data_IF_017965000914
#
_entry.id   IF_017965000914
#
_cell.length_a   1.000
_cell.length_b   1.000
_cell.length_c   1.000
_cell.angle_alpha   90.00
_cell.angle_beta   90.00
_cell.angle_gamma   90.00
#
_symmetry.space_group_name_H-M   'P 1'
#
loop_
_entity.id
_entity.type
_entity.pdbx_description
1 polymer ?
#
# COMPACT_ATOMS: atom_id res chain seq x y z
N UNK A 1 19.33 0.21 -15.83
CA UNK A 1 19.72 0.04 -14.62
C UNK A 1 19.40 -0.76 -13.64
N UNK A 2 19.85 -1.58 -12.62
CA UNK A 2 18.62 -2.78 -11.92
C UNK A 2 18.48 -2.43 -10.51
N UNK A 3 17.28 -1.95 -10.01
CA UNK A 3 16.61 -1.89 -9.06
C UNK A 3 16.01 -3.08 -8.10
N UNK A 4 16.01 -3.31 -6.75
CA UNK A 4 15.75 -3.98 -6.16
C UNK A 4 15.17 -3.44 -5.27
N UNK A 5 13.45 -4.05 -5.23
CA UNK A 5 12.21 -3.05 -4.31
C UNK A 5 11.98 -4.58 -3.28
N UNK A 6 12.01 -3.76 -1.97
CA UNK A 6 12.31 -5.12 -0.77
C UNK A 6 11.34 -4.39 -0.09
N UNK A 7 10.02 -5.22 -0.05
CA UNK A 7 9.30 -4.84 1.22
C UNK A 7 8.36 -6.64 1.45
N UNK A 8 7.39 -6.32 2.49
CA UNK A 8 6.58 -7.59 3.12
C UNK A 8 6.22 -8.36 2.40
N UNK A 9 5.17 -7.68 1.59
CA UNK A 9 4.31 -8.38 0.86
C UNK A 9 4.10 -7.66 -0.03
N UNK A 10 3.04 -8.56 -1.16
CA UNK A 10 3.41 -8.16 -2.94
C UNK A 10 2.67 -8.94 -3.60
N UNK A 11 2.02 -8.57 -4.81
CA UNK A 11 1.36 -9.22 -5.21
C UNK A 11 1.76 -10.54 -5.89
N UNK A 12 0.69 -11.68 -6.35
CA UNK A 12 -0.50 -11.30 -5.98
C UNK A 12 -0.74 -12.17 -5.02
N UNK A 13 -0.26 -12.23 -4.06
CA UNK A 13 -0.76 -12.77 -2.63
C UNK A 13 -1.42 -11.65 -1.84
N UNK A 14 -0.50 -10.08 -2.08
CA UNK A 14 -1.12 -9.09 -1.77
C UNK A 14 -1.28 -8.11 -2.43
N UNK A 15 -2.50 -7.08 -2.18
CA UNK A 15 -3.06 -5.92 -3.27
C UNK A 15 -3.34 -5.15 -2.07
N UNK A 16 -2.27 -4.44 -1.24
CA UNK A 16 -2.73 -2.74 -1.07
C UNK A 16 -2.00 -1.81 -2.00
N UNK A 17 -2.20 -0.40 -0.72
CA UNK A 17 -1.59 0.61 -1.80
C UNK A 17 0.21 0.63 -1.98
N UNK A 18 0.44 0.14 -1.06
CA UNK A 18 2.44 0.15 -1.12
C UNK A 18 2.17 -0.89 -2.25
N UNK A 19 1.41 -1.78 -2.65
CA UNK A 19 1.85 -2.90 -3.48
C UNK A 19 1.83 -2.44 -4.45
N UNK A 20 0.94 -1.55 -4.73
CA UNK A 20 0.18 -1.04 -6.16
C UNK A 20 1.47 0.22 -6.55
N UNK A 21 2.04 1.17 -5.74
CA UNK A 21 3.19 2.16 -5.77
C UNK A 21 4.20 1.23 -6.50
N UNK A 22 4.65 0.07 -5.59
CA UNK A 22 5.67 -0.92 -5.88
C UNK A 22 5.91 -1.41 -7.41
N UNK A 23 4.50 -2.05 -8.19
CA UNK A 23 3.88 -2.44 -9.36
C UNK A 23 4.25 -1.17 -9.88
N UNK A 24 3.16 -0.04 -10.26
CA UNK A 24 3.56 0.52 -10.47
C UNK A 24 4.82 1.50 -11.00
N UNK A 25 5.66 1.61 -9.73
CA UNK A 25 7.28 1.93 -10.47
C UNK A 25 8.04 0.76 -11.37
N UNK A 26 7.87 -0.38 -10.90
CA UNK A 26 8.18 -1.13 -11.81
C UNK A 26 7.82 -1.47 -13.28
N UNK A 27 6.21 -1.32 -13.60
CA UNK A 27 6.28 -1.13 -15.62
C UNK A 27 6.52 0.06 -16.00
N UNK A 28 6.27 1.23 -14.94
CA UNK A 28 7.01 2.48 -15.71
C UNK A 28 8.41 2.50 -16.08
N UNK A 29 9.23 1.83 -14.70
CA UNK A 29 10.69 2.27 -15.11
C UNK A 29 11.10 1.43 -16.34
N UNK A 30 10.29 0.44 -16.50
CA UNK A 30 10.85 -0.30 -18.44
C UNK A 30 11.17 1.21 -19.49
N UNK A 31 9.84 1.51 -19.60
CA UNK A 31 10.04 2.85 -20.28
C UNK A 31 11.59 3.77 -20.09
N UNK A 32 12.22 3.97 -19.15
CA UNK A 32 13.39 4.29 -18.60
C UNK A 32 14.46 3.20 -18.84
N UNK A 33 14.56 2.41 -19.13
CA UNK A 33 15.24 1.34 -19.04
C UNK A 33 15.72 0.60 -17.71
N UNK A 34 14.64 1.09 -16.91
CA UNK A 34 14.97 0.43 -15.47
C UNK A 34 14.90 -0.88 -15.07
N UNK A 35 15.58 -1.90 -14.88
CA UNK A 35 15.33 -3.80 -14.89
C UNK A 35 14.84 -3.93 -13.11
N UNK A 36 13.53 -3.55 -12.98
CA UNK A 36 13.07 -3.56 -11.48
C UNK A 36 12.69 -5.61 -11.33
N UNK A 37 13.44 -5.64 -9.93
CA UNK A 37 13.48 -6.75 -8.83
C UNK A 37 12.47 -6.77 -7.85
N UNK A 38 11.61 -7.52 -7.29
CA UNK A 38 10.97 -7.06 -5.95
C UNK A 38 11.08 -8.52 -5.19
N UNK A 39 11.74 -8.38 -3.86
CA UNK A 39 11.97 -9.39 -2.55
C UNK A 39 10.79 -8.79 -2.05
N UNK A 40 9.91 -10.03 -1.79
CA UNK A 40 8.93 -10.03 -0.36
C UNK A 40 9.06 -11.62 -0.03
N UNK A 41 7.68 -11.40 1.32
CA UNK A 41 7.71 -12.67 2.29
C UNK A 41 6.15 -13.20 1.34
N UNK A 42 6.35 -14.66 1.32
CA UNK A 42 5.22 -15.80 1.06
C UNK A 42 5.08 -16.47 2.01
N UNK A 43 3.71 -17.06 2.30
CA UNK A 43 3.47 -18.11 3.58
C UNK A 43 3.39 -19.45 2.62
N UNK A 44 3.41 -19.27 1.38
CA UNK A 44 3.42 -20.30 0.49
C UNK A 44 4.26 -20.32 -0.61
N UNK A 45 5.49 -20.22 -0.21
CA UNK A 45 6.44 -19.95 -1.47
C UNK A 45 7.06 -21.35 -2.60
N UNK A 46 5.70 -21.77 -2.86
CA UNK A 46 5.80 -22.79 -3.82
C UNK A 46 6.62 -23.02 -5.13
N UNK A 47 6.46 -21.47 -5.23
CA UNK A 47 7.60 -21.01 -6.39
C UNK A 47 7.99 -19.61 -5.89
N UNK A 48 9.00 -20.13 -5.94
CA UNK A 48 10.39 -19.07 -4.89
C UNK A 48 10.66 -17.67 -6.24
N UNK A 49 10.13 -17.77 -7.14
CA UNK A 49 10.19 -16.61 -8.41
C UNK A 49 9.21 -16.83 -9.27
N UNK A 50 8.37 -15.74 -9.66
CA UNK A 50 7.61 -15.33 -11.01
C UNK A 50 7.91 -14.11 -11.37
N UNK A 51 7.24 -14.05 -12.75
CA UNK A 51 7.22 -13.04 -13.84
C UNK A 51 5.72 -12.29 -13.36
N UNK A 52 5.87 -10.93 -12.68
CA UNK A 52 4.77 -10.08 -12.83
C UNK A 52 4.30 -9.47 -13.67
N UNK A 53 3.79 -8.61 -15.19
CA UNK A 53 4.06 -7.66 -15.88
C UNK A 53 5.44 -8.13 -16.57
N UNK A 54 6.45 -6.68 -16.27
CA UNK A 54 7.44 -6.83 -17.21
C UNK A 54 8.72 -6.69 -16.28
N UNK A 55 8.49 -7.46 -14.86
CA UNK A 55 9.52 -7.68 -13.67
C UNK A 55 9.25 -9.08 -13.17
N UNK A 56 10.23 -9.23 -12.57
CA UNK A 56 10.79 -10.48 -11.62
C UNK A 56 10.63 -10.27 -10.01
N UNK A 57 9.91 -11.01 -9.47
CA UNK A 57 9.21 -11.35 -7.82
C UNK A 57 9.88 -12.95 -7.47
N UNK A 58 11.13 -12.31 -6.50
CA UNK A 58 11.26 -13.47 -5.43
C UNK A 58 10.43 -13.20 -4.11
N UNK A 59 10.26 -14.50 -3.79
CA UNK A 59 9.57 -14.79 -2.54
C UNK A 59 10.17 -15.55 -2.05
N UNK A 60 10.43 -14.86 -0.62
CA UNK A 60 11.46 -15.71 0.30
C UNK A 60 10.19 -16.10 1.65
N UNK A 61 11.14 -17.10 2.24
CA UNK A 61 9.26 -17.96 2.85
C UNK A 61 9.06 -17.20 4.51
N UNK A 62 7.82 -16.59 4.53
CA UNK A 62 7.20 -16.34 5.68
C UNK A 62 7.43 -17.32 7.06
N UNK A 63 8.44 -16.79 7.42
CA UNK A 63 8.31 -18.10 9.36
C UNK A 63 7.46 -17.70 10.14
N UNK A 64 7.06 -16.61 10.59
CA UNK A 64 6.07 -16.31 11.65
C UNK A 64 5.36 -14.96 11.27
N UNK A 65 4.32 -14.03 11.92
CA UNK A 65 4.13 -12.52 11.91
C UNK A 65 3.77 -12.28 13.71
N UNK A 66 4.62 -10.92 13.99
CA UNK A 66 4.44 -10.38 15.03
C UNK A 66 4.12 -8.89 15.31
N UNK A 67 3.04 -8.77 15.87
CA UNK A 67 2.83 -6.87 15.54
C UNK A 67 2.56 -6.59 14.32
N UNK A 68 1.99 -7.24 13.20
CA UNK A 68 1.41 -7.02 11.77
C UNK A 68 3.35 -6.72 10.90
N UNK A 69 4.14 -7.31 12.01
CA UNK A 69 5.12 -7.75 11.04
C UNK A 69 5.56 -9.11 10.77
N UNK A 70 6.01 -9.26 9.39
CA UNK A 70 5.75 -10.74 8.94
C UNK A 70 7.77 -10.75 8.86
N UNK A 71 8.21 -12.05 9.67
CA UNK A 71 9.54 -12.49 9.57
C UNK A 71 10.28 -13.90 8.78
N UNK A 72 11.22 -13.68 8.14
CA UNK A 72 11.80 -14.66 7.75
C UNK A 72 13.47 -15.14 7.91
N UNK A 73 13.67 -16.30 7.84
CA UNK A 73 15.14 -16.70 8.21
C UNK A 73 15.91 -16.48 6.68
N UNK A 74 15.17 -16.81 5.73
CA UNK A 74 15.46 -17.13 4.17
C UNK A 74 15.90 -15.52 3.72
N UNK A 75 15.28 -14.65 3.94
CA UNK A 75 15.18 -13.43 3.59
C UNK A 75 16.85 -12.81 3.43
N UNK A 76 17.49 -13.27 4.86
CA UNK A 76 18.97 -12.51 4.57
C UNK A 76 20.08 -12.84 3.85
N UNK A 77 19.64 -14.22 3.60
CA UNK A 77 20.70 -15.13 2.08
C UNK A 77 19.72 -14.61 1.31
N UNK A 78 18.86 -14.28 0.49
CA UNK A 78 18.07 -13.99 -0.38
C UNK A 78 18.51 -12.63 -1.14
N UNK A 79 18.49 -11.86 0.28
CA UNK A 79 18.28 -10.49 0.47
C UNK A 79 19.96 -10.30 -0.08
N UNK A 80 21.09 -10.66 0.40
CA UNK A 80 21.89 -10.62 0.00
C UNK A 80 22.40 -11.15 -1.54
N UNK A 81 22.12 -12.01 -1.63
CA UNK A 81 22.79 -12.50 -3.10
C UNK A 81 21.61 -10.98 -3.78
N UNK A 82 20.18 -11.22 -3.72
CA UNK A 82 19.86 -9.99 -5.05
C UNK A 82 20.89 -8.49 -4.98
N UNK A 83 20.93 -7.96 -3.85
CA UNK A 83 21.61 -6.91 -3.14
C UNK A 83 22.95 -6.93 -3.95
N UNK A 84 23.57 -7.93 -4.32
CA UNK A 84 25.09 -8.02 -4.90
C UNK A 84 24.74 -7.73 -6.15
N UNK A 85 23.95 -7.65 -7.13
CA UNK A 85 23.39 -7.88 -8.45
C UNK A 85 22.70 -6.90 -8.74
N UNK A 86 22.05 -5.71 -8.35
CA UNK A 86 21.43 -4.67 -8.39
C UNK A 86 22.42 -3.28 -9.01
N UNK A 87 22.05 -2.62 -9.16
CA UNK A 87 22.43 -1.21 -8.75
C UNK A 87 22.38 -0.09 -7.52
N UNK A 88 21.15 -0.59 -7.75
CA UNK A 88 19.98 0.30 -6.32
C UNK A 88 19.26 -0.64 -5.33
N UNK A 89 19.27 -0.14 -4.08
CA UNK A 89 18.39 -0.84 -3.48
C UNK A 89 16.74 -0.17 -2.72
N UNK A 90 15.60 0.22 -2.97
CA UNK A 90 15.05 0.50 -2.65
C UNK A 90 14.36 0.22 -1.80
N UNK A 91 13.85 0.19 -0.61
CA UNK A 91 13.12 0.10 0.90
C UNK A 91 11.87 0.68 0.72
N UNK A 92 10.83 -0.33 1.15
CA UNK A 92 9.59 0.20 1.19
C UNK A 92 9.29 0.44 2.51
N UNK A 93 9.46 1.63 3.04
CA UNK A 93 9.00 1.97 5.05
C UNK A 93 7.32 2.13 5.14
N UNK A 94 6.63 1.46 6.03
CA UNK A 94 7.60 0.82 7.12
C UNK A 94 7.43 -0.52 7.32
N UNK A 95 8.40 -1.03 7.73
CA UNK A 95 8.97 -2.84 8.12
C UNK A 95 9.55 -3.01 8.31
N UNK A 96 9.57 -2.78 10.37
CA UNK A 96 10.84 -3.03 11.12
C UNK A 96 11.48 -4.04 10.77
N UNK A 97 11.54 -5.01 10.21
CA UNK A 97 12.25 -6.37 9.86
C UNK A 97 13.30 -5.80 9.12
N UNK A 98 12.70 -5.57 8.20
CA UNK A 98 13.69 -4.73 6.66
C UNK A 98 14.80 -3.82 7.56
N UNK A 99 14.55 -3.07 8.36
CA UNK A 99 15.87 -2.59 9.27
C UNK A 99 16.96 -3.25 9.50
N UNK A 100 16.41 -4.50 10.17
CA UNK A 100 17.42 -5.32 10.51
C UNK A 100 18.15 -6.37 9.30
N UNK A 101 17.11 -6.58 8.40
CA UNK A 101 17.45 -7.34 7.38
C UNK A 101 18.67 -6.67 6.42
N UNK A 102 18.89 -4.87 6.62
CA UNK A 102 19.79 -4.13 5.86
C UNK A 102 20.58 -4.32 6.78
N UNK A 103 21.19 -4.27 7.94
CA UNK A 103 22.45 -4.02 8.69
C UNK A 103 22.76 -5.37 9.12
N UNK A 104 22.47 -6.02 8.68
CA UNK A 104 22.86 -8.07 9.07
C UNK A 104 23.28 -8.22 7.78
N UNK A 105 22.92 -7.29 6.60
CA UNK A 105 23.45 -7.63 5.30
C UNK A 105 24.53 -6.68 4.94
N UNK A 106 24.94 -6.03 5.19
CA UNK A 106 26.36 -4.94 5.05
C UNK A 106 25.67 -4.68 3.76
N UNK A 107 24.65 -4.27 3.29
CA UNK A 107 24.14 -2.87 1.52
C UNK A 107 25.36 -2.31 1.66
N UNK A 108 26.24 -2.57 0.47
CA UNK A 108 27.37 -1.52 -0.24
C UNK A 108 26.86 -0.81 -1.36
N UNK A 109 25.30 -1.09 -1.85
CA UNK A 109 25.07 -0.71 -2.82
C UNK A 109 24.25 0.87 -2.39
N UNK A 110 24.52 1.96 -3.22
CA UNK A 110 22.85 3.25 -3.43
C UNK A 110 21.97 2.85 -2.35
N UNK A 111 21.22 3.36 -1.93
CA UNK A 111 20.09 3.35 -1.25
C UNK A 111 18.96 3.96 -0.77
N UNK A 112 17.98 4.22 -1.33
CA UNK A 112 16.63 4.93 -1.51
C UNK A 112 15.41 4.14 -0.34
N UNK A 113 14.96 4.99 0.38
CA UNK A 113 13.49 4.60 0.90
C UNK A 113 12.78 5.25 0.87
N UNK A 114 11.66 4.64 0.28
CA UNK A 114 10.35 4.72 -0.17
C UNK A 114 9.35 4.93 1.19
N UNK A 115 9.43 6.34 1.50
CA UNK A 115 8.60 6.59 2.76
C UNK A 115 6.86 6.83 2.89
N UNK A 116 6.15 5.59 3.17
CA UNK A 116 5.11 5.31 3.01
C UNK A 116 4.10 6.11 4.09
N UNK A 117 4.32 5.55 5.15
CA UNK A 117 3.39 6.65 6.05
C UNK A 117 4.24 6.09 7.47
N UNK A 118 4.04 7.14 8.73
CA UNK A 118 4.49 6.65 9.98
C UNK A 118 4.16 5.38 10.85
N UNK A 119 4.61 4.73 11.59
CA UNK A 119 3.97 4.09 11.92
C UNK A 119 3.18 4.31 13.63
N UNK A 120 1.72 4.72 13.72
CA UNK A 120 1.00 5.49 14.46
C UNK A 120 0.34 4.81 15.46
N UNK A 121 0.69 3.42 15.04
CA UNK A 121 -0.23 2.02 15.96
C UNK A 121 0.94 1.52 16.69
N UNK A 122 0.56 1.36 18.11
CA UNK A 122 1.54 0.25 19.10
C UNK A 122 3.11 1.04 19.40
N UNK A 123 2.30 2.19 19.92
CA UNK A 123 3.41 3.40 21.36
C UNK A 123 4.24 2.94 21.34
N UNK A 124 4.01 2.08 22.47
CA UNK A 124 5.40 0.90 23.07
C UNK A 124 6.37 0.13 22.59
N UNK A 125 6.03 -0.29 21.54
CA UNK A 125 6.78 -1.38 20.43
C UNK A 125 7.45 -0.34 19.73
N UNK A 126 6.41 0.50 19.39
CA UNK A 126 7.35 1.77 18.15
C UNK A 126 8.40 2.85 19.18
N UNK A 127 8.50 2.83 20.43
CA UNK A 127 9.49 3.28 21.66
C UNK A 127 10.60 2.45 21.70
N UNK A 128 10.69 1.38 21.83
CA UNK A 128 11.56 0.34 21.62
C UNK A 128 12.73 0.21 20.17
N UNK A 129 11.43 0.61 19.16
CA UNK A 129 11.82 0.64 17.81
C UNK A 129 12.49 1.85 17.39
N UNK A 130 12.02 2.77 17.76
CA UNK A 130 12.23 4.34 17.51
C UNK A 130 14.09 4.24 17.06
N UNK A 131 14.95 3.55 17.99
CA UNK A 131 16.68 4.10 17.78
C UNK A 131 16.71 3.31 16.36
N UNK A 132 16.32 2.05 16.12
CA UNK A 132 17.06 1.24 14.94
C UNK A 132 16.51 1.75 14.44
N UNK A 133 15.23 2.43 13.47
CA UNK A 133 14.64 3.20 12.95
C UNK A 133 15.20 4.50 12.12
N UNK A 134 15.93 5.43 13.05
CA UNK A 134 16.35 6.51 13.09
C UNK A 134 17.85 6.54 12.15
N UNK A 135 18.27 5.06 13.13
CA UNK A 135 20.19 4.72 12.85
C UNK A 135 19.49 3.96 11.56
N UNK A 136 18.39 3.38 10.83
CA UNK A 136 18.41 3.07 9.72
C UNK A 136 18.20 3.88 8.71
N UNK A 137 17.10 4.99 9.10
CA UNK A 137 16.74 6.06 8.43
C UNK A 137 17.80 6.87 8.05
N UNK A 138 18.71 7.08 8.70
CA UNK A 138 20.17 7.68 9.38
C UNK A 138 21.28 7.20 8.05
N UNK A 139 21.32 6.03 7.75
CA UNK A 139 22.33 4.62 7.09
C UNK A 139 21.80 5.15 5.82
N UNK A 140 20.58 4.89 5.00
CA UNK A 140 20.18 4.93 3.51
C UNK A 140 20.64 6.61 3.00
N UNK A 141 21.09 6.60 1.67
CA UNK A 141 21.30 8.07 0.76
C UNK A 141 20.38 8.51 0.83
N UNK A 142 19.25 8.54 0.41
CA UNK A 142 17.89 9.00 -0.15
C UNK A 142 16.22 8.79 0.45
N UNK A 143 15.91 9.04 0.81
CA UNK A 143 14.47 9.13 1.81
C UNK A 143 13.49 9.49 0.20
N UNK A 144 12.31 9.09 -0.32
CA UNK A 144 11.56 9.69 -1.23
C UNK A 144 10.15 9.83 0.03
N UNK A 145 9.60 10.85 -0.40
CA UNK A 145 7.73 11.24 0.18
C UNK A 145 6.80 11.71 -0.41
N UNK A 146 5.90 11.26 -0.63
CA UNK A 146 4.81 11.45 -1.66
C UNK A 146 4.13 12.59 -1.69
N UNK A 147 4.77 13.47 -0.80
CA UNK A 147 3.94 14.64 -1.12
C UNK A 147 4.38 15.85 0.47
N UNK A 148 4.64 16.63 -0.11
CA UNK A 148 5.19 18.51 0.56
C UNK A 148 4.64 18.01 1.75
N UNK A 149 2.97 18.38 2.05
CA UNK A 149 2.65 17.84 3.32
C UNK A 149 2.84 17.31 4.16
N UNK A 150 3.06 16.00 3.56
CA UNK A 150 3.50 15.06 4.24
C UNK A 150 4.85 15.05 5.55
N UNK A 151 6.07 15.28 4.03
CA UNK A 151 7.52 16.10 4.98
C UNK A 151 7.64 17.06 6.02
N UNK A 152 5.87 17.91 5.86
CA UNK A 152 6.11 19.17 6.87
C UNK A 152 5.50 18.60 8.23
N UNK A 153 5.04 17.33 8.18
CA UNK A 153 4.39 17.11 9.29
C UNK A 153 4.81 15.75 9.65
N UNK A 154 5.19 15.16 9.37
CA UNK A 154 6.02 14.29 10.06
C UNK A 154 6.91 14.21 10.80
N UNK A 155 7.14 14.15 11.95
CA UNK A 155 7.96 13.97 12.90
C UNK A 155 9.75 13.70 12.51
N UNK A 156 8.86 12.33 11.92
CA UNK A 156 10.05 11.03 11.76
C UNK A 156 10.73 12.09 10.05
N UNK A 157 10.08 12.45 9.41
CA UNK A 157 10.80 12.77 8.36
C UNK A 157 11.76 14.12 8.13
N UNK A 158 10.89 14.95 9.12
CA UNK A 158 11.59 16.32 9.95
C UNK A 158 13.28 16.02 10.23
N UNK A 159 13.55 14.98 10.64
CA UNK A 159 14.90 14.87 11.68
C UNK A 159 15.95 14.14 10.16
N UNK A 160 15.44 13.79 8.91
CA UNK A 160 16.28 13.31 7.95
C UNK A 160 15.84 14.06 6.15
N UNK A 161 15.35 15.28 6.52
CA UNK A 161 15.07 16.07 5.69
C UNK A 161 15.95 16.83 4.34
N UNK A 162 17.47 16.54 4.78
CA UNK A 162 18.37 17.04 4.06
C UNK A 162 18.86 15.92 3.15
N UNK A 163 18.53 14.65 3.33
CA UNK A 163 18.06 13.56 2.41
C UNK A 163 16.95 13.20 2.41
N UNK A 164 15.81 13.59 2.28
CA UNK A 164 14.57 13.66 1.84
C UNK A 164 13.99 14.34 0.40
N UNK A 165 13.54 13.93 -0.41
CA UNK A 165 13.15 14.39 -1.54
C UNK A 165 11.27 14.37 -1.93
N UNK A 166 10.61 14.92 -1.93
CA UNK A 166 9.37 15.12 -2.67
C UNK A 166 9.53 14.27 -3.78
N UNK A 167 9.07 13.24 -4.05
CA UNK A 167 8.46 12.76 -5.50
C UNK A 167 6.88 12.03 -5.51
N UNK A 168 5.79 12.79 -5.75
CA UNK A 168 4.31 12.25 -5.82
C UNK A 168 4.78 11.38 -6.73
N UNK A 169 3.91 9.99 -6.13
CA UNK A 169 3.70 8.63 -6.88
C UNK A 169 2.71 8.90 -8.21
N UNK A 170 2.91 8.69 -9.38
CA UNK A 170 2.43 8.75 -10.82
C UNK A 170 1.29 8.02 -10.56
N UNK A 171 0.59 8.18 -11.70
CA UNK A 171 -0.66 7.29 -12.05
C UNK A 171 -1.17 6.83 -13.35
N UNK A 172 -0.34 6.14 -13.77
CA UNK A 172 -0.65 5.74 -15.43
C UNK A 172 -2.63 5.62 -15.77
N UNK A 173 -2.95 6.00 -15.94
CA UNK A 173 -4.11 6.57 -16.60
C UNK A 173 -4.63 5.42 -17.51
N UNK A 174 -3.50 5.07 -18.58
CA UNK A 174 -3.97 3.85 -19.32
C UNK A 174 -3.81 2.37 -19.26
N UNK A 175 -2.98 2.23 -17.89
CA UNK A 175 -3.42 0.78 -17.26
C UNK A 175 -4.64 0.54 -16.24
N UNK A 176 -5.75 1.79 -16.23
CA UNK A 176 -7.08 1.58 -15.91
C UNK A 176 -7.70 1.02 -17.25
N UNK A 177 -8.63 0.24 -16.89
CA UNK A 177 -9.30 -0.65 -18.17
C UNK A 177 -10.49 0.65 -17.94
N UNK A 178 -11.12 0.73 -19.46
CA UNK A 178 -12.23 1.28 -19.70
C UNK A 178 -13.37 0.64 -19.52
N UNK A 179 -14.51 1.04 -18.39
CA UNK A 179 -15.48 -0.08 -18.43
C UNK A 179 -16.64 -0.18 -19.39
N UNK A 180 -16.91 -1.25 -19.49
CA UNK A 180 -17.81 -1.42 -20.44
C UNK A 180 -19.62 -0.31 -20.43
N UNK A 181 -20.09 -0.09 -21.53
CA UNK A 181 -21.38 0.02 -21.21
C UNK A 181 -22.39 -0.70 -20.38
N UNK A 182 -22.39 -1.56 -20.49
CA UNK A 182 -22.81 -2.63 -19.67
C UNK A 182 -22.79 -2.70 -18.16
N UNK A 183 -21.35 -2.60 -17.90
CA UNK A 183 -21.20 -2.46 -16.17
C UNK A 183 -21.80 -0.94 -16.08
N UNK A 184 -21.43 -0.51 -16.47
CA UNK A 184 -22.12 1.39 -16.21
C UNK A 184 -23.50 1.26 -16.17
N UNK A 185 -24.03 0.47 -16.92
CA UNK A 185 -25.35 0.45 -17.29
C UNK A 185 -25.59 -0.19 -15.56
N UNK A 186 -25.03 -1.72 -14.98
CA UNK A 186 -25.37 -2.41 -14.09
C UNK A 186 -25.50 -1.68 -12.81
N UNK A 187 -24.46 -0.26 -12.71
CA UNK A 187 -24.16 -0.29 -11.29
C UNK A 187 -24.92 1.46 -11.49
N UNK A 188 -24.96 1.55 -12.53
CA UNK A 188 -26.37 2.87 -12.55
C UNK A 188 -28.02 2.78 -12.34
N UNK A 189 -28.24 1.16 -12.46
CA UNK A 189 -29.19 0.52 -12.28
C UNK A 189 -29.71 0.31 -10.70
N UNK A 190 -28.33 -0.07 -10.21
CA UNK A 190 -28.03 -0.61 -8.94
C UNK A 190 -28.17 0.68 -8.03
N UNK A 191 -27.39 1.84 -8.14
CA UNK A 191 -27.42 2.71 -7.39
C UNK A 191 -27.88 4.39 -7.78
N UNK A 192 -28.42 4.22 -9.05
CA UNK A 192 -28.36 5.76 -9.66
C UNK A 192 -27.43 6.15 -10.24
N UNK A 193 -27.91 7.22 -9.91
CA UNK A 193 -26.10 9.10 -10.23
C UNK A 193 -26.16 9.59 -8.34
N UNK A 194 -25.00 9.86 -8.86
CA UNK A 194 -25.46 10.90 -7.07
C UNK A 194 -24.99 9.77 -5.64
N UNK A 195 -23.92 9.13 -5.74
CA UNK A 195 -23.84 8.97 -4.75
C UNK A 195 -22.42 8.78 -4.31
N UNK A 196 -22.58 9.07 -2.41
CA UNK A 196 -21.20 8.96 -2.28
C UNK A 196 -20.42 8.25 -2.37
N UNK A 197 -19.23 7.75 -2.99
CA UNK A 197 -18.07 6.58 -3.18
C UNK A 197 -16.96 6.66 -2.02
N UNK A 198 -16.69 5.71 -1.42
CA UNK A 198 -15.58 5.09 -0.76
C UNK A 198 -14.66 4.24 -1.04
N UNK A 199 -13.53 3.84 -1.99
CA UNK A 199 -12.45 2.72 -1.98
C UNK A 199 -11.92 2.81 -1.12
N UNK A 200 -11.64 1.82 -0.46
CA UNK A 200 -10.48 1.07 0.27
C UNK A 200 -10.64 0.01 1.00
N UNK A 201 -9.31 -0.57 1.83
CA UNK A 201 -9.61 -1.76 3.39
C UNK A 201 -10.17 -1.02 4.16
N UNK A 202 -11.06 -1.86 4.56
CA UNK A 202 -11.76 -1.13 5.71
C UNK A 202 -11.14 -1.67 7.04
N UNK A 203 -10.43 -0.03 7.55
CA UNK A 203 -9.34 -0.40 8.60
C UNK A 203 -10.06 0.86 9.14
N UNK A 204 -9.37 0.82 10.62
CA UNK A 204 -9.68 1.85 11.40
C UNK A 204 -9.37 3.01 11.26
N UNK A 205 -8.05 3.61 10.78
CA UNK A 205 -7.69 4.90 10.29
C UNK A 205 -8.17 5.26 9.04
N UNK A 206 -9.06 4.12 8.56
CA UNK A 206 -10.12 5.29 6.97
C UNK A 206 -11.43 5.48 7.50
N UNK A 207 -11.40 5.79 8.89
CA UNK A 207 -12.84 6.66 9.27
C UNK A 207 -13.80 6.02 8.93
N UNK A 208 -14.28 5.01 8.52
CA UNK A 208 -15.84 4.99 7.90
C UNK A 208 -16.50 4.74 9.12
N UNK A 209 -16.19 4.11 10.34
CA UNK A 209 -17.65 4.54 11.40
C UNK A 209 -17.73 5.79 11.81
N UNK A 210 -16.81 6.71 11.54
CA UNK A 210 -17.31 8.55 11.23
C UNK A 210 -18.48 8.81 10.11
N UNK A 211 -17.82 7.97 9.33
CA UNK A 211 -18.67 8.08 7.84
C UNK A 211 -20.13 7.98 8.26
N UNK A 212 -20.06 6.48 8.70
CA UNK A 212 -21.59 6.02 9.18
C UNK A 212 -22.23 7.37 9.93
N UNK A 213 -21.59 7.62 10.95
CA UNK A 213 -22.31 8.82 11.85
C UNK A 213 -22.86 9.53 11.46
N UNK A 214 -22.03 10.39 10.45
CA UNK A 214 -21.91 11.71 9.68
C UNK A 214 -23.08 11.50 8.56
N UNK A 215 -24.17 10.36 7.93
CA UNK A 215 -24.89 10.34 6.86
C UNK A 215 -26.19 9.99 7.89
N UNK A 216 -26.03 9.72 8.94
CA UNK A 216 -27.56 9.57 9.91
C UNK A 216 -28.43 10.69 9.33
N UNK A 217 -29.84 10.10 9.21
CA UNK A 217 -30.57 11.46 9.14
C UNK A 217 -30.66 11.97 8.20
N UNK A 218 -29.22 11.65 7.00
CA UNK A 218 -29.40 12.56 5.68
C UNK A 218 -29.76 11.61 4.37
N UNK A 219 -30.28 10.67 4.29
CA UNK A 219 -30.60 9.66 3.00
C UNK A 219 -29.54 9.69 1.93
N UNK A 220 -28.32 10.37 2.07
CA UNK A 220 -27.71 10.17 1.08
C UNK A 220 -26.94 9.03 0.67
N UNK A 221 -27.26 8.54 -0.65
CA UNK A 221 -26.62 7.37 -0.73
C UNK A 221 -25.30 7.28 -1.07
N UNK A 222 -24.62 5.91 -0.36
CA UNK A 222 -23.53 5.73 0.21
C UNK A 222 -22.81 4.27 -0.55
N UNK A 223 -21.72 4.05 -1.43
CA UNK A 223 -20.99 2.58 -2.14
C UNK A 223 -20.10 2.68 -1.09
N UNK A 224 -19.60 1.65 -0.67
CA UNK A 224 -18.83 1.27 -0.04
C UNK A 224 -17.63 0.07 -0.64
N UNK A 225 -16.92 0.53 -1.17
CA UNK A 225 -16.40 -0.64 -2.34
C UNK A 225 -14.63 -1.27 -1.25
N UNK A 226 -14.69 -2.54 -1.15
CA UNK A 226 -13.80 -3.22 -0.61
C UNK A 226 -13.96 -4.21 0.68
N UNK A 227 -13.01 -4.53 1.12
CA UNK A 227 -13.58 -5.34 2.92
C UNK A 227 -12.31 -5.20 3.78
N UNK A 228 -12.04 -5.49 4.96
CA UNK A 228 -11.24 -5.68 5.64
C UNK A 228 -11.82 -6.22 6.93
N UNK A 229 -10.68 -5.79 8.04
CA UNK A 229 -11.10 -6.77 9.49
C UNK A 229 -12.06 -5.92 10.29
N UNK A 230 -12.85 -4.56 9.96
CA UNK A 230 -13.60 -4.22 10.09
C UNK A 230 -14.88 -4.21 9.49
N UNK A 231 -14.91 -5.24 8.55
CA UNK A 231 -16.24 -5.10 7.63
C UNK A 231 -17.58 -5.50 8.45
N UNK A 232 -17.39 -6.79 9.08
CA UNK A 232 -18.41 -6.90 9.98
C UNK A 232 -18.77 -6.07 11.00
N UNK A 233 -18.03 -5.59 12.02
CA UNK A 233 -18.30 -4.33 12.79
C UNK A 233 -19.04 -3.11 11.95
N UNK A 234 -18.47 -2.37 11.13
CA UNK A 234 -19.49 -1.64 10.36
C UNK A 234 -20.85 -1.80 9.79
N UNK A 235 -20.84 -2.93 9.05
CA UNK A 235 -21.95 -3.25 8.89
C UNK A 235 -22.85 -3.54 10.25
N UNK A 236 -22.69 -4.04 10.83
CA UNK A 236 -23.55 -4.11 12.13
C UNK A 236 -23.71 -2.32 12.86
N UNK A 237 -22.78 -1.82 12.42
CA UNK A 237 -22.88 -0.52 12.83
C UNK A 237 -24.10 0.72 12.27
N UNK A 238 -24.07 0.25 10.65
CA UNK A 238 -25.00 0.28 9.83
C UNK A 238 -26.14 -0.15 10.12
N UNK A 239 -26.62 -1.19 10.31
CA UNK A 239 -27.41 -1.59 10.32
C UNK A 239 -28.38 -1.29 11.84
N UNK A 240 -27.47 -0.84 12.93
CA UNK A 240 -27.89 -0.69 14.16
C UNK A 240 -28.50 1.29 13.89
N UNK A 241 -27.43 1.46 13.43
CA UNK A 241 -28.36 2.99 12.57
C UNK A 241 -29.86 2.98 11.61
N UNK A 242 -29.77 2.10 11.38
CA UNK A 242 -30.99 2.16 10.17
C UNK A 242 -30.45 2.94 8.93
N UNK A 243 -29.75 2.70 8.49
CA UNK A 243 -28.86 3.39 7.19
C UNK A 243 -28.83 2.37 6.02
N UNK A 244 -30.13 2.17 5.60
CA UNK A 244 -30.50 0.96 4.44
C UNK A 244 -29.82 1.62 3.27
N UNK A 245 -29.60 3.11 3.09
CA UNK A 245 -28.72 3.73 1.97
C UNK A 245 -27.60 3.58 1.90
N UNK A 246 -26.48 2.99 2.71
CA UNK A 246 -25.59 2.83 2.72
C UNK A 246 -25.45 1.12 2.40
N UNK A 247 -24.20 0.96 1.12
CA UNK A 247 -24.13 0.09 0.48
C UNK A 247 -22.96 -0.84 0.46
N UNK A 248 -22.44 -1.87 0.95
CA UNK A 248 -21.24 -2.71 0.74
C UNK A 248 -21.16 -3.24 0.21
N UNK A 249 -20.38 -2.94 -0.82
CA UNK A 249 -20.12 -4.22 -2.08
C UNK A 249 -19.42 -5.08 -2.15
N UNK A 250 -18.20 -4.82 -1.16
CA UNK A 250 -17.59 -5.83 -1.31
C UNK A 250 -15.82 -5.33 -2.04
N UNK A 251 -15.26 -6.36 -2.14
CA UNK A 251 -14.08 -5.96 -3.59
C UNK A 251 -14.70 -6.15 -4.67
N UNK A 252 -14.00 -5.25 -5.99
CA UNK A 252 -14.23 -5.42 -6.91
C UNK A 252 -12.75 -5.20 -7.70
N UNK A 253 -13.37 -5.73 -9.28
CA UNK A 253 -12.09 -5.59 -10.02
C UNK A 253 -12.38 -4.14 -10.32
N UNK A 254 -11.17 -3.82 -11.11
CA UNK A 254 -10.91 -2.36 -11.71
C UNK A 254 -11.68 -1.68 -12.59
N UNK A 255 -12.17 -2.76 -13.50
CA UNK A 255 -13.53 -2.57 -14.01
C UNK A 255 -14.94 -1.48 -13.73
N UNK A 256 -15.53 -2.47 -12.50
CA UNK A 256 -16.10 -2.08 -11.86
C UNK A 256 -15.77 -0.87 -10.84
N UNK A 257 -14.64 -0.80 -10.45
CA UNK A 257 -14.17 0.68 -9.70
C UNK A 257 -14.30 1.63 -10.38
N UNK A 258 -13.97 1.88 -11.56
CA UNK A 258 -13.82 2.78 -12.69
C UNK A 258 -14.92 3.31 -13.15
N UNK A 259 -16.96 2.09 -13.29
CA UNK A 259 -17.33 2.54 -13.62
C UNK A 259 -18.57 3.24 -12.49
N UNK A 260 -18.03 2.84 -11.09
CA UNK A 260 -18.76 3.42 -9.99
C UNK A 260 -18.36 4.94 -9.83
N UNK A 261 -16.72 5.28 -10.16
CA UNK A 261 -16.12 6.23 -10.11
C UNK A 261 -16.98 7.34 -11.22
N UNK A 262 -16.87 6.59 -12.55
CA UNK A 262 -17.79 7.87 -13.43
C UNK A 262 -19.01 8.07 -12.93
N UNK A 263 -20.04 7.12 -11.81
CA UNK A 263 -21.32 7.25 -11.46
C UNK A 263 -21.34 8.16 -10.44
N UNK A 264 -20.12 8.34 -9.55
CA UNK A 264 -20.54 9.17 -8.24
C UNK A 264 -20.46 10.38 -8.22
N UNK A 265 -21.25 11.23 -7.67
CA UNK A 265 -20.82 12.64 -7.43
C UNK A 265 -19.55 12.72 -6.94
N UNK A 266 -18.76 12.00 -5.72
CA UNK A 266 -17.60 12.49 -4.89
C UNK A 266 -17.04 11.22 -4.10
N UNK A 267 -15.97 11.17 -4.31
CA UNK A 267 -15.05 10.31 -3.42
C UNK A 267 -15.31 10.87 -2.17
N UNK A 268 -15.52 9.73 -0.90
CA UNK A 268 -15.45 10.66 0.21
C UNK A 268 -14.02 9.82 1.38
N UNK A 269 -13.33 10.35 1.76
CA UNK A 269 -12.36 9.91 2.18
C UNK A 269 -12.30 10.04 3.62
N UNK A 270 -12.97 9.62 5.01
CA UNK A 270 -13.05 10.33 6.38
C UNK A 270 -11.40 9.95 7.37
N UNK A 271 -10.90 9.30 6.68
CA UNK A 271 -9.38 9.08 7.21
C UNK A 271 -8.61 10.24 7.41
#
# INVERSE_FOLDING_TARGET
MRVLHFFKTYLPESMGGIEQVIYQLCQSGVAEGIDSQVLTLSATPEQQELILGDHRVHRAKLDFHLASTGFSYSVFRRFRELAAEVDVVNYHFPWPFMDVVHFASAVSKPTVVTYHSDIVRQKYLLTLYKPLMHKFLGSVDRIVAASPNYLRTSEVLARHKDKTRVIPYGLDKASYPIPSIERIAHWQQRFGQRFFLFVGVMRYYKGLHILLEAVKGTGYPVVIVGAGPLEQALRAQAQAFGLHHVHFVGRLGDEDKVALLKLCSTIVFPS
#
